data_IF_492645068621
#
_entry.id   IF_492645068621
#
_cell.length_a   1.000
_cell.length_b   1.000
_cell.length_c   1.000
_cell.angle_alpha   90.00
_cell.angle_beta   90.00
_cell.angle_gamma   90.00
#
_symmetry.space_group_name_H-M   'P 1'
#
loop_
_entity.id
_entity.type
_entity.pdbx_description
1 polymer ?
#
# COMPACT_ATOMS: atom_id res chain seq x y z
N UNK A 1 -9.71 -42.36 -51.36
CA UNK A 1 -8.45 -42.22 -50.91
C UNK A 1 -8.61 -39.75 -49.95
N UNK A 2 -9.28 -40.44 -48.96
CA UNK A 2 -9.40 -38.85 -48.42
C UNK A 2 -8.00 -38.72 -47.60
N UNK A 3 -7.57 -37.16 -48.00
CA UNK A 3 -6.73 -36.66 -47.61
C UNK A 3 -6.55 -35.90 -46.39
N UNK A 4 -6.34 -36.20 -45.12
CA UNK A 4 -6.51 -35.37 -43.99
C UNK A 4 -5.70 -34.07 -44.22
N UNK A 5 -6.35 -32.95 -43.80
CA UNK A 5 -5.16 -31.92 -43.78
C UNK A 5 -4.89 -31.80 -42.33
N UNK A 6 -3.70 -31.60 -41.81
CA UNK A 6 -3.34 -31.70 -40.98
C UNK A 6 -2.83 -30.37 -40.79
N UNK A 7 -3.99 -29.15 -40.35
CA UNK A 7 -3.39 -27.57 -39.74
C UNK A 7 -2.60 -27.87 -38.47
N UNK A 8 -1.40 -26.93 -38.60
CA UNK A 8 -0.40 -26.86 -37.65
C UNK A 8 -0.79 -25.71 -37.04
N UNK A 9 -1.42 -26.08 -35.58
CA UNK A 9 -1.63 -25.64 -34.15
C UNK A 9 -0.45 -24.72 -33.62
N UNK A 10 0.71 -24.54 -33.98
CA UNK A 10 2.29 -24.49 -33.17
C UNK A 10 2.41 -22.77 -33.41
N UNK A 11 1.55 -21.87 -33.76
CA UNK A 11 1.77 -20.25 -33.96
C UNK A 11 1.11 -19.54 -32.23
N UNK A 12 0.50 -19.70 -31.62
CA UNK A 12 0.08 -19.09 -30.52
C UNK A 12 0.82 -19.12 -29.40
N UNK A 13 1.46 -20.04 -28.56
CA UNK A 13 2.67 -20.43 -27.70
C UNK A 13 3.73 -19.33 -27.88
N UNK A 14 4.42 -18.86 -29.02
CA UNK A 14 5.46 -18.15 -28.97
C UNK A 14 5.27 -16.54 -28.51
N UNK A 15 4.13 -16.14 -28.67
CA UNK A 15 4.03 -14.57 -28.21
C UNK A 15 3.33 -14.23 -27.11
N UNK A 16 2.76 -15.40 -26.39
CA UNK A 16 2.81 -15.25 -24.84
C UNK A 16 3.50 -14.84 -24.08
N UNK A 17 4.60 -16.06 -24.59
CA UNK A 17 5.92 -15.92 -23.46
C UNK A 17 6.68 -14.91 -23.86
N UNK A 18 6.84 -14.30 -25.37
CA UNK A 18 7.41 -13.09 -25.37
C UNK A 18 6.91 -11.69 -24.71
N UNK A 19 5.85 -11.35 -24.36
CA UNK A 19 4.93 -10.81 -23.91
C UNK A 19 5.25 -10.55 -22.02
N UNK A 20 5.18 -12.24 -21.41
CA UNK A 20 5.91 -12.23 -20.37
C UNK A 20 7.24 -11.96 -19.91
N UNK A 21 8.10 -12.53 -20.85
CA UNK A 21 9.67 -11.76 -21.03
C UNK A 21 9.88 -10.28 -20.99
N UNK A 22 8.68 -9.60 -21.87
CA UNK A 22 8.88 -8.18 -21.66
C UNK A 22 8.26 -7.43 -20.54
N UNK A 23 7.42 -8.21 -19.82
CA UNK A 23 6.72 -7.70 -18.67
C UNK A 23 7.79 -7.81 -17.27
N UNK A 24 8.51 -9.11 -16.94
CA UNK A 24 9.15 -9.06 -16.13
C UNK A 24 10.50 -8.08 -16.39
N UNK A 25 11.12 -7.67 -17.51
CA UNK A 25 11.95 -7.24 -17.37
C UNK A 25 11.69 -5.71 -17.21
N UNK A 26 10.39 -4.88 -17.39
CA UNK A 26 10.55 -4.15 -17.40
C UNK A 26 9.84 -3.67 -15.64
N UNK A 27 8.95 -4.56 -14.69
CA UNK A 27 9.31 -4.88 -13.65
C UNK A 27 10.62 -4.66 -12.88
N UNK A 28 11.68 -5.46 -13.84
CA UNK A 28 12.83 -5.48 -13.01
C UNK A 28 13.42 -4.10 -12.64
N UNK A 29 13.31 -3.32 -14.09
CA UNK A 29 13.84 -1.99 -14.06
C UNK A 29 13.47 -1.22 -13.11
N UNK A 30 12.14 -1.00 -13.14
CA UNK A 30 11.14 -0.50 -12.56
C UNK A 30 11.95 -0.69 -10.81
N UNK A 31 12.10 -1.67 -10.75
CA UNK A 31 12.54 -2.03 -9.33
C UNK A 31 13.90 -1.57 -9.02
N UNK A 32 15.18 -1.10 -10.05
CA UNK A 32 16.21 -0.97 -9.90
C UNK A 32 16.26 0.53 -9.65
N UNK A 33 15.07 1.60 -10.77
CA UNK A 33 15.21 2.92 -10.38
C UNK A 33 14.77 2.76 -8.87
N UNK A 34 13.64 2.38 -8.27
CA UNK A 34 13.06 2.37 -6.71
C UNK A 34 14.37 1.78 -6.12
N UNK A 35 15.18 1.00 -6.46
CA UNK A 35 16.36 0.73 -5.71
C UNK A 35 17.03 2.34 -5.10
N UNK A 36 17.64 2.73 -6.75
CA UNK A 36 18.18 4.16 -6.25
C UNK A 36 17.79 5.16 -5.57
N UNK A 37 16.47 5.47 -6.04
CA UNK A 37 15.74 6.66 -5.49
C UNK A 37 15.92 6.02 -3.75
N UNK A 38 15.66 4.65 -3.41
CA UNK A 38 15.84 4.91 -2.01
C UNK A 38 17.36 5.21 -1.14
N UNK A 39 18.08 4.27 -2.38
CA UNK A 39 19.46 4.76 -1.85
C UNK A 39 19.57 6.29 -1.72
N UNK A 40 19.26 7.10 -2.37
CA UNK A 40 19.04 8.43 -2.73
C UNK A 40 18.37 9.34 -1.97
N UNK A 41 17.67 8.69 -0.96
CA UNK A 41 16.82 9.32 -0.11
C UNK A 41 15.48 10.32 -0.99
N UNK A 42 15.42 9.82 -2.01
CA UNK A 42 14.34 10.42 -2.93
C UNK A 42 12.80 9.30 -3.04
N UNK A 43 12.74 9.69 -1.78
CA UNK A 43 10.91 8.80 -1.31
C UNK A 43 9.83 9.10 -1.91
N UNK A 44 10.18 10.61 -2.15
CA UNK A 44 8.96 10.78 -3.55
C UNK A 44 8.64 9.57 -5.12
N UNK A 45 9.80 9.73 -5.50
CA UNK A 45 10.28 8.90 -6.64
C UNK A 45 10.34 7.02 -6.12
N UNK A 46 10.25 7.01 -5.25
CA UNK A 46 10.58 5.42 -4.90
C UNK A 46 8.77 5.39 -4.59
N UNK A 47 8.22 5.70 -4.23
CA UNK A 47 6.76 5.95 -3.70
C UNK A 47 6.12 5.71 -5.30
N UNK A 48 6.26 6.78 -6.27
CA UNK A 48 5.63 6.79 -7.84
C UNK A 48 6.13 5.21 -8.31
N UNK A 49 7.46 5.06 -8.06
CA UNK A 49 7.39 3.38 -8.50
C UNK A 49 6.40 2.64 -8.34
N UNK A 50 6.82 2.20 -7.16
CA UNK A 50 5.68 1.16 -6.29
C UNK A 50 4.27 1.72 -6.52
N UNK A 51 4.00 2.44 -6.49
CA UNK A 51 1.93 2.85 -6.95
C UNK A 51 2.37 2.57 -8.57
N UNK A 52 3.06 2.66 -9.54
CA UNK A 52 3.05 2.25 -10.47
C UNK A 52 2.90 0.76 -10.97
N UNK A 53 4.26 0.27 -9.96
CA UNK A 53 3.65 -1.10 -10.26
C UNK A 53 2.33 -2.12 -9.59
N UNK A 54 1.99 -1.44 -8.65
CA UNK A 54 0.50 -1.85 -8.07
C UNK A 54 -0.51 -1.30 -9.37
N UNK A 55 -0.39 -0.12 -9.44
CA UNK A 55 -1.47 0.27 -10.59
C UNK A 55 -1.45 -0.59 -11.98
N UNK A 56 0.04 -1.16 -12.58
CA UNK A 56 -0.38 -1.91 -14.17
C UNK A 56 0.34 -3.02 -13.82
N UNK A 57 0.86 -3.44 -12.96
CA UNK A 57 1.39 -4.84 -13.29
C UNK A 57 0.40 -6.09 -12.42
N UNK A 58 0.78 -7.27 -13.09
CA UNK A 58 -0.42 -8.87 -12.29
C UNK A 58 0.10 -8.59 -10.65
N UNK A 59 -0.86 -8.96 -10.05
CA UNK A 59 -0.84 -9.40 -8.28
C UNK A 59 -0.48 -10.27 -8.39
N UNK A 60 0.93 -10.67 -8.69
CA UNK A 60 1.43 -11.95 -8.69
C UNK A 60 3.09 -12.53 -7.85
N UNK A 61 2.72 -13.36 -6.98
CA UNK A 61 4.29 -13.20 -6.02
C UNK A 61 5.35 -13.44 -7.42
N UNK A 62 5.41 -13.80 -8.06
CA UNK A 62 6.84 -13.59 -8.84
C UNK A 62 6.85 -12.24 -9.89
N UNK A 63 5.97 -11.21 -9.50
CA UNK A 63 6.32 -9.96 -9.96
C UNK A 63 6.64 -9.27 -8.85
N UNK A 64 6.49 -9.46 -7.83
CA UNK A 64 6.41 -8.96 -6.14
C UNK A 64 7.96 -9.37 -6.03
N UNK A 65 8.52 -10.61 -6.47
CA UNK A 65 9.72 -10.83 -6.04
C UNK A 65 11.11 -10.76 -6.76
N UNK A 66 10.40 -10.56 -7.87
CA UNK A 66 11.34 -9.87 -9.24
C UNK A 66 11.09 -8.60 -8.66
N UNK A 67 10.77 -7.23 -8.53
CA UNK A 67 10.54 -6.39 -8.50
C UNK A 67 11.79 -5.96 -7.36
N UNK A 68 11.38 -6.78 -5.83
CA UNK A 68 12.18 -6.59 -4.29
C UNK A 68 13.54 -6.91 -4.87
N UNK A 69 13.84 -7.95 -5.35
CA UNK A 69 15.28 -8.82 -6.40
C UNK A 69 15.82 -7.54 -6.38
N UNK A 70 15.14 -6.69 -7.35
CA UNK A 70 15.75 -5.26 -8.23
C UNK A 70 15.87 -4.15 -7.36
N UNK A 71 15.06 -4.12 -6.34
CA UNK A 71 15.08 -2.84 -5.79
C UNK A 71 16.37 -3.24 -4.64
N UNK A 72 16.56 -4.35 -3.82
CA UNK A 72 17.31 -4.56 -3.00
C UNK A 72 18.89 -4.80 -3.95
N UNK A 73 19.03 -5.27 -5.10
CA UNK A 73 19.98 -5.03 -6.09
C UNK A 73 21.00 -3.48 -5.94
N UNK A 74 19.61 -2.76 -6.26
CA UNK A 74 20.50 -1.44 -6.79
C UNK A 74 20.60 -0.68 -5.66
N UNK A 75 19.77 -1.17 -4.54
CA UNK A 75 20.06 -0.36 -3.26
C UNK A 75 21.43 -0.62 -2.46
N UNK A 76 21.79 -1.99 -3.08
CA UNK A 76 23.31 -2.12 -2.16
C UNK A 76 24.24 -1.55 -3.27
N UNK A 77 24.48 -1.75 -4.55
CA UNK A 77 25.24 -1.13 -5.65
C UNK A 77 25.91 0.09 -4.87
N UNK A 78 26.96 0.15 -5.25
CA UNK A 78 28.09 1.48 -4.79
C UNK A 78 27.61 2.19 -6.12
N UNK A 79 27.16 3.24 -5.66
CA UNK A 79 26.63 4.15 -6.77
C UNK A 79 26.57 5.59 -6.09
N UNK A 80 27.41 6.71 -6.66
CA UNK A 80 27.01 8.15 -6.37
C UNK A 80 25.23 8.32 -6.52
N UNK A 81 24.82 9.53 -5.31
CA UNK A 81 23.24 9.52 -5.96
C UNK A 81 23.63 10.79 -6.98
N UNK A 82 23.52 10.67 -8.66
CA UNK A 82 23.00 11.56 -9.56
C UNK A 82 22.48 12.57 -9.29
N UNK A 83 22.39 13.13 -10.32
CA UNK A 83 21.20 14.32 -10.42
C UNK A 83 19.83 13.64 -10.34
N UNK A 84 18.64 14.53 -9.41
CA UNK A 84 17.50 13.76 -9.28
C UNK A 84 16.93 14.33 -10.25
N UNK A 85 16.82 15.05 -11.10
CA UNK A 85 16.38 15.37 -12.56
C UNK A 85 16.40 14.31 -13.36
N UNK A 86 17.60 13.87 -13.51
CA UNK A 86 17.83 12.52 -14.35
C UNK A 86 17.26 11.34 -13.56
N UNK A 87 17.47 11.12 -12.41
CA UNK A 87 16.72 9.90 -11.97
C UNK A 87 14.95 9.65 -11.81
N UNK A 88 14.65 11.26 -11.71
CA UNK A 88 13.37 11.29 -11.79
C UNK A 88 12.90 11.07 -13.70
N UNK A 89 13.59 11.26 -14.19
CA UNK A 89 13.35 10.81 -15.91
C UNK A 89 13.61 9.40 -15.99
N UNK A 90 14.61 8.53 -15.37
CA UNK A 90 14.61 7.00 -15.60
C UNK A 90 13.59 6.22 -14.64
N UNK A 91 12.65 7.07 -13.70
CA UNK A 91 11.83 6.70 -13.42
C UNK A 91 10.43 6.71 -14.23
N UNK A 92 10.64 7.75 -14.55
CA UNK A 92 9.20 8.40 -15.31
C UNK A 92 9.16 6.89 -17.00
N UNK A 93 10.81 6.70 -17.49
CA UNK A 93 11.15 6.08 -18.68
C UNK A 93 10.58 4.41 -18.14
N UNK A 94 10.71 4.54 -16.83
CA UNK A 94 10.79 3.22 -15.91
C UNK A 94 9.30 2.65 -16.49
N UNK A 95 8.35 3.25 -15.74
CA UNK A 95 6.91 3.56 -15.61
C UNK A 95 6.09 3.48 -17.12
N UNK A 96 6.79 4.09 -17.94
CA UNK A 96 6.31 4.21 -19.35
C UNK A 96 6.55 2.57 -19.91
N UNK A 97 7.76 2.25 -19.76
CA UNK A 97 8.15 0.83 -19.90
C UNK A 97 7.28 -0.02 -19.87
N UNK A 98 6.92 0.02 -18.45
CA UNK A 98 5.56 -1.08 -17.56
C UNK A 98 4.76 -0.51 -18.15
N UNK A 99 4.23 0.25 -18.52
CA UNK A 99 2.79 0.38 -19.35
C UNK A 99 2.67 -0.23 -20.21
N UNK A 100 4.00 -0.47 -20.97
CA UNK A 100 3.48 -0.98 -22.53
C UNK A 100 3.55 -2.29 -22.92
N UNK A 101 4.67 -2.89 -21.45
CA UNK A 101 4.30 -3.64 -20.96
C UNK A 101 3.91 -4.81 -20.96
N UNK A 102 2.41 -4.21 -19.76
CA UNK A 102 1.35 -4.78 -19.79
C UNK A 102 0.01 -3.74 -20.00
N UNK A 103 -0.40 -3.41 -21.48
CA UNK A 103 -0.94 -2.72 -21.95
C UNK A 103 -2.67 -2.71 -21.16
N UNK A 104 -3.15 -2.04 -20.35
CA UNK A 104 -4.38 -2.28 -20.60
C UNK A 104 -5.41 -2.39 -21.27
N UNK A 105 -5.92 -3.55 -21.74
CA UNK A 105 -6.74 -3.95 -22.85
C UNK A 105 -7.90 -3.42 -21.86
N UNK A 106 -9.22 -2.58 -23.15
CA UNK A 106 -9.97 -2.19 -22.25
C UNK A 106 -10.83 -3.30 -21.95
N UNK A 107 -10.75 -4.68 -21.76
CA UNK A 107 -10.97 -6.05 -21.27
C UNK A 107 -11.17 -6.12 -19.99
N UNK A 108 -10.42 -5.13 -19.75
CA UNK A 108 -9.96 -5.46 -17.74
C UNK A 108 -11.16 -4.45 -17.48
N UNK A 109 -11.31 -3.71 -17.68
CA UNK A 109 -12.46 -2.59 -17.23
C UNK A 109 -13.84 -2.75 -17.34
N UNK A 110 -13.92 -4.19 -18.44
CA UNK A 110 -15.46 -4.68 -18.32
C UNK A 110 -15.69 -6.06 -17.29
N UNK A 111 -14.61 -6.34 -16.89
CA UNK A 111 -14.90 -7.27 -15.46
C UNK A 111 -15.43 -5.66 -14.31
N UNK A 112 -16.72 -5.86 -14.32
CA UNK A 112 -17.56 -5.02 -13.23
C UNK A 112 -16.53 -5.57 -12.12
N UNK A 113 -15.90 -4.75 -10.86
CA UNK A 113 -14.93 -5.14 -9.86
C UNK A 113 -16.24 -6.36 -8.90
N UNK A 114 -15.58 -7.29 -8.47
CA UNK A 114 -16.51 -8.59 -7.70
C UNK A 114 -17.10 -6.90 -7.32
N UNK A 115 -18.89 -6.97 -7.14
CA UNK A 115 -19.27 -5.58 -5.93
C UNK A 115 -18.48 -5.62 -4.45
N UNK A 116 -17.82 -4.31 -4.73
CA UNK A 116 -17.08 -4.23 -4.35
C UNK A 116 -17.22 -4.38 -2.67
N UNK A 117 -17.07 -5.47 -1.73
CA UNK A 117 -17.81 -5.76 -0.79
C UNK A 117 -17.95 -4.50 -0.19
N UNK A 118 -19.08 -3.77 0.05
CA UNK A 118 -19.52 -2.63 0.57
C UNK A 118 -18.57 -1.92 2.30
N UNK A 119 -17.92 -1.58 1.96
CA UNK A 119 -17.04 -1.01 3.10
C UNK A 119 -18.17 -0.35 3.93
N UNK A 120 -18.83 -1.08 4.83
CA UNK A 120 -19.54 -0.19 5.71
C UNK A 120 -18.30 0.95 7.07
N UNK A 121 -18.50 1.86 6.63
CA UNK A 121 -17.39 2.81 7.51
C UNK A 121 -18.42 2.99 8.57
N UNK A 122 -19.07 2.51 9.18
CA UNK A 122 -19.39 2.33 10.19
C UNK A 122 -19.01 1.81 11.25
N UNK A 123 -18.50 2.47 12.54
CA UNK A 123 -17.77 2.16 13.89
C UNK A 123 -18.79 2.79 15.09
N UNK A 124 -18.57 2.05 16.15
CA UNK A 124 -18.85 2.81 17.61
C UNK A 124 -17.30 2.19 18.22
N UNK A 125 -16.43 3.20 18.43
CA UNK A 125 -16.01 2.69 19.39
C UNK A 125 -15.25 3.74 21.02
N UNK A 126 -14.26 3.69 21.53
CA UNK A 126 -14.36 4.84 22.83
C UNK A 126 -12.76 5.42 22.03
N UNK A 127 -12.77 6.60 22.90
CA UNK A 127 -11.65 7.64 22.82
C UNK A 127 -10.98 6.80 23.94
N UNK A 128 -9.58 7.91 24.41
CA UNK A 128 -8.76 7.56 25.32
C UNK A 128 -9.06 8.32 26.46
N UNK A 129 -10.38 9.25 26.65
CA UNK A 129 -11.18 9.95 27.77
C UNK A 129 -12.40 8.84 28.11
N UNK A 130 -12.34 7.95 27.47
CA UNK A 130 -13.70 6.75 27.61
C UNK A 130 -15.24 6.92 27.03
N UNK A 131 -15.01 7.77 26.25
CA UNK A 131 -15.83 8.55 25.80
C UNK A 131 -16.38 8.27 24.42
N UNK A 132 -17.58 7.32 23.92
CA UNK A 132 -18.39 7.14 23.15
C UNK A 132 -18.08 7.69 21.66
N UNK A 133 -17.16 7.17 20.71
CA UNK A 133 -17.08 7.62 19.49
C UNK A 133 -17.66 6.72 18.26
N UNK A 134 -18.01 7.67 17.30
CA UNK A 134 -18.87 7.09 16.02
C UNK A 134 -17.98 8.27 14.99
N UNK A 135 -18.65 7.37 13.97
CA UNK A 135 -18.00 7.92 12.48
C UNK A 135 -18.64 8.83 12.42
N UNK A 136 -20.04 8.97 12.67
CA UNK A 136 -20.86 10.69 12.94
C UNK A 136 -20.07 11.32 13.26
N UNK A 137 -19.16 11.56 14.61
CA UNK A 137 -18.78 12.54 15.05
C UNK A 137 -17.99 13.31 14.48
N UNK A 138 -17.49 12.40 13.37
CA UNK A 138 -16.40 13.31 12.16
C UNK A 138 -17.30 13.88 11.04
N UNK A 139 -18.36 13.81 11.22
CA UNK A 139 -18.84 14.46 9.78
C UNK A 139 -18.58 15.63 9.25
N UNK A 140 -18.31 15.96 8.04
CA UNK A 140 -17.73 16.84 6.97
C UNK A 140 -16.43 16.84 7.27
N UNK A 141 -15.58 16.42 7.52
CA UNK A 141 -14.29 15.52 7.30
C UNK A 141 -13.91 14.70 6.90
N UNK A 142 -12.64 14.29 6.13
CA UNK A 142 -11.97 13.14 5.47
C UNK A 142 -11.59 12.47 6.71
N UNK A 143 -11.74 11.30 6.77
CA UNK A 143 -11.59 10.41 8.00
C UNK A 143 -10.37 9.35 7.46
N UNK A 144 -9.27 10.09 7.52
CA UNK A 144 -7.65 9.36 7.52
C UNK A 144 -7.55 8.25 9.03
N UNK A 145 -7.67 7.01 8.78
CA UNK A 145 -8.00 5.76 8.96
C UNK A 145 -7.07 4.98 9.40
N UNK A 146 -6.06 4.32 10.43
CA UNK A 146 -4.84 3.53 10.15
C UNK A 146 -5.22 2.76 11.44
N UNK A 147 -5.54 1.31 11.19
CA UNK A 147 -5.45 -0.14 12.58
C UNK A 147 -4.10 -0.20 12.60
N UNK A 148 -3.81 -0.77 13.90
CA UNK A 148 -2.29 -0.96 14.33
C UNK A 148 -2.27 -1.26 16.22
N UNK A 149 -1.42 -1.07 16.58
CA UNK A 149 -0.98 -1.84 18.22
C UNK A 149 0.55 -1.12 18.27
N UNK A 150 0.21 -0.67 19.83
CA UNK A 150 1.60 0.36 20.30
C UNK A 150 3.05 -0.40 20.33
N UNK A 151 2.99 -1.63 20.40
CA UNK A 151 3.78 -2.43 20.87
C UNK A 151 4.65 -2.90 19.48
N UNK A 152 3.67 -2.45 18.19
CA UNK A 152 4.21 -2.51 16.79
C UNK A 152 5.71 -2.29 16.65
N UNK A 153 6.89 -3.09 16.16
CA UNK A 153 8.44 -2.66 16.31
C UNK A 153 8.61 -1.29 14.79
N UNK A 154 7.66 -1.56 13.26
CA UNK A 154 8.65 -1.57 12.43
C UNK A 154 6.90 -0.37 11.89
N UNK A 155 5.94 -0.62 11.16
CA UNK A 155 5.23 -0.43 10.18
C UNK A 155 4.11 0.51 11.23
N UNK A 156 3.76 0.47 12.25
CA UNK A 156 2.64 1.50 12.74
C UNK A 156 3.44 2.85 13.07
N UNK A 157 4.41 2.98 13.73
CA UNK A 157 5.51 4.11 13.97
C UNK A 157 5.43 5.01 12.71
N UNK A 158 5.83 3.91 11.43
CA UNK A 158 5.97 4.84 10.20
C UNK A 158 4.66 4.98 9.47
N UNK A 159 3.83 4.45 10.00
CA UNK A 159 2.75 4.94 9.24
C UNK A 159 1.85 6.06 10.19
N UNK A 160 2.25 6.38 11.19
CA UNK A 160 1.51 7.46 12.11
C UNK A 160 2.87 8.43 12.17
N UNK A 161 4.15 8.78 11.34
CA UNK A 161 5.10 9.89 10.74
C UNK A 161 4.31 10.18 9.45
N UNK A 162 4.22 9.25 8.68
CA UNK A 162 3.73 9.44 6.87
C UNK A 162 2.13 10.12 7.51
N UNK A 163 1.68 10.21 8.36
CA UNK A 163 -0.02 10.56 8.60
C UNK A 163 0.37 12.04 9.13
N UNK A 164 1.51 12.31 10.12
CA UNK A 164 1.92 13.16 10.61
C UNK A 164 2.33 14.20 9.20
N UNK A 165 3.26 13.89 8.63
CA UNK A 165 3.88 14.72 7.64
C UNK A 165 2.72 14.55 6.51
N UNK A 166 2.15 13.86 6.19
CA UNK A 166 0.34 14.45 5.18
C UNK A 166 0.09 15.37 5.97
N UNK A 167 -0.74 15.55 6.97
CA UNK A 167 -1.35 16.62 7.61
C UNK A 167 0.03 18.20 7.83
N UNK A 168 0.91 17.89 8.13
CA UNK A 168 1.67 19.20 7.74
C UNK A 168 1.80 19.96 6.53
N UNK A 169 1.70 18.82 5.26
CA UNK A 169 1.37 18.97 4.22
C UNK A 169 0.67 20.19 3.43
N UNK A 170 -0.31 19.27 4.07
CA UNK A 170 -2.02 20.07 3.97
C UNK A 170 -2.13 21.34 4.63
N UNK A 171 -1.23 21.92 5.34
CA UNK A 171 -1.48 22.88 5.76
C UNK A 171 -2.80 23.34 6.81
N UNK A 172 -3.30 24.45 5.79
CA UNK A 172 -4.51 25.27 6.29
C UNK A 172 -5.72 23.92 6.08
N UNK A 173 -5.73 23.62 5.06
CA UNK A 173 -6.42 22.10 4.81
C UNK A 173 -6.56 20.78 5.27
N UNK A 174 -5.82 20.56 6.54
CA UNK A 174 -5.81 19.56 7.87
C UNK A 174 -6.95 19.72 8.18
N UNK A 175 -7.23 20.96 8.19
CA UNK A 175 -8.69 21.11 9.25
C UNK A 175 -9.94 19.47 8.27
N UNK A 176 -9.70 20.22 7.63
CA UNK A 176 -10.86 19.08 7.16
C UNK A 176 -10.43 17.67 7.11
N UNK A 177 -9.29 17.28 7.70
CA UNK A 177 -8.84 15.78 8.07
C UNK A 177 -8.96 15.34 9.41
N UNK A 178 -9.36 13.99 9.97
CA UNK A 178 -9.48 14.29 10.97
C UNK A 178 -8.72 12.55 10.92
N UNK A 179 -7.86 12.70 11.26
CA UNK A 179 -7.07 11.43 11.54
C UNK A 179 -7.00 10.31 12.80
N UNK A 180 -7.49 9.04 12.54
CA UNK A 180 -7.99 7.70 13.00
C UNK A 180 -6.96 7.20 13.48
N UNK A 181 -6.44 6.35 14.71
CA UNK A 181 -5.80 5.64 14.89
C UNK A 181 -6.73 4.47 15.79
N UNK A 182 -6.82 3.46 15.10
CA UNK A 182 -7.81 2.25 15.96
C UNK A 182 -6.87 1.20 16.31
N UNK A 183 -6.80 0.90 17.77
CA UNK A 183 -6.10 -0.29 17.94
C UNK A 183 -6.55 -1.67 17.74
N UNK A 184 -5.73 -2.55 17.52
CA UNK A 184 -6.27 -4.12 17.11
C UNK A 184 -5.87 -4.99 18.73
N UNK A 185 -5.05 -4.13 19.61
CA UNK A 185 -5.09 -5.18 21.13
C UNK A 185 -5.26 -4.43 22.04
N UNK A 186 -6.66 -3.93 22.00
CA UNK A 186 -7.05 -3.33 23.06
C UNK A 186 -6.71 -3.94 24.45
N UNK A 187 -6.47 -5.01 24.66
CA UNK A 187 -5.93 -6.12 25.47
C UNK A 187 -4.82 -5.10 26.66
N UNK A 188 -3.53 -4.81 25.72
CA UNK A 188 -2.48 -4.22 25.80
C UNK A 188 -2.27 -2.53 25.45
N UNK A 189 -3.17 -1.97 24.81
CA UNK A 189 -3.13 -0.64 24.78
C UNK A 189 -4.05 0.32 25.29
N UNK A 190 -3.87 0.20 26.60
CA UNK A 190 -4.61 0.93 27.70
C UNK A 190 -4.49 2.07 27.21
N UNK A 191 -6.03 3.21 27.42
CA UNK A 191 -5.82 4.37 27.17
C UNK A 191 -4.89 5.56 27.17
N UNK A 192 -4.14 5.32 28.82
CA UNK A 192 -3.25 6.14 28.40
C UNK A 192 -2.04 5.69 27.70
N UNK A 193 -1.66 4.34 27.58
CA UNK A 193 -0.24 4.02 26.21
C UNK A 193 -1.06 4.74 25.28
N UNK A 194 -2.33 4.59 24.94
CA UNK A 194 -2.88 5.18 23.46
C UNK A 194 -2.82 6.64 23.15
N UNK A 195 -2.97 7.06 24.65
CA UNK A 195 -2.58 8.59 24.59
C UNK A 195 -1.42 8.90 23.95
N UNK A 196 -0.28 8.57 25.04
CA UNK A 196 1.29 8.76 24.90
C UNK A 196 1.58 8.43 23.91
N UNK A 197 1.40 7.31 23.02
CA UNK A 197 1.60 6.84 21.51
C UNK A 197 1.21 7.59 20.57
N UNK A 198 0.45 8.40 20.43
CA UNK A 198 -0.28 8.81 19.08
C UNK A 198 -0.12 10.09 19.18
N UNK A 199 0.19 11.14 20.53
CA UNK A 199 1.00 12.19 21.34
C UNK A 199 2.18 12.48 19.97
N UNK A 200 2.81 11.28 20.42
CA UNK A 200 4.33 11.04 20.11
C UNK A 200 4.67 11.81 18.85
N UNK A 201 3.47 11.62 17.77
CA UNK A 201 3.25 11.28 16.27
C UNK A 201 2.78 13.11 16.00
N UNK A 202 1.41 13.50 16.07
CA UNK A 202 0.96 14.50 16.18
C UNK A 202 -0.14 14.35 17.05
N UNK A 203 -0.48 15.26 17.37
CA UNK A 203 -1.56 15.59 18.66
C UNK A 203 -3.08 15.62 18.35
N UNK A 204 -3.25 15.80 16.84
CA UNK A 204 -4.48 15.57 16.03
C UNK A 204 -4.93 14.26 16.43
N UNK A 205 -4.61 13.46 16.20
CA UNK A 205 -4.75 11.93 15.77
C UNK A 205 -5.65 11.42 16.98
N UNK A 206 -6.89 11.38 16.89
CA UNK A 206 -7.61 10.46 17.87
C UNK A 206 -7.08 9.13 17.78
N UNK A 207 -6.98 8.76 19.04
CA UNK A 207 -6.87 7.47 19.27
C UNK A 207 -8.04 6.76 19.70
N UNK A 208 -8.07 5.45 19.22
CA UNK A 208 -9.76 4.68 19.11
C UNK A 208 -9.45 2.87 19.59
N UNK A 209 -10.38 2.78 20.79
CA UNK A 209 -10.40 1.19 21.35
C UNK A 209 -11.95 0.64 21.88
N UNK A 210 -11.60 -0.54 21.67
CA UNK A 210 -13.24 -0.73 22.65
C UNK A 210 -13.17 -2.17 22.84
N UNK A 211 -13.69 -3.27 23.16
CA UNK A 211 -13.59 -4.38 23.44
C UNK A 211 -13.14 -5.50 22.16
N UNK A 212 -12.31 -6.33 22.05
CA UNK A 212 -12.34 -7.10 21.26
C UNK A 212 -12.69 -7.51 20.13
N UNK A 213 -14.18 -7.76 20.51
CA UNK A 213 -15.66 -7.92 19.63
C UNK A 213 -15.33 -6.74 19.03
N UNK A 214 -15.70 -5.88 19.40
CA UNK A 214 -16.23 -4.70 18.82
C UNK A 214 -14.90 -3.90 17.30
N UNK A 215 -13.48 -4.33 18.07
CA UNK A 215 -12.23 -4.25 17.05
C UNK A 215 -12.90 -5.02 15.88
N UNK A 216 -12.94 -6.34 16.31
CA UNK A 216 -12.99 -7.00 15.46
C UNK A 216 -13.96 -6.88 13.82
N UNK A 217 -14.95 -6.32 14.52
CA UNK A 217 -16.49 -6.08 14.12
C UNK A 217 -16.09 -4.76 13.30
N UNK A 218 -15.44 -3.69 13.36
CA UNK A 218 -14.76 -2.52 12.94
C UNK A 218 -13.93 -3.05 11.92
N UNK A 219 -12.83 -3.61 12.04
CA UNK A 219 -11.89 -4.39 11.27
C UNK A 219 -12.74 -5.36 10.36
N UNK A 220 -13.57 -5.39 10.57
CA UNK A 220 -14.33 -6.56 9.35
C UNK A 220 -14.64 -5.57 8.38
N UNK A 221 -15.67 -4.64 9.43
CA UNK A 221 -16.36 -3.40 8.26
C UNK A 221 -15.41 -2.45 7.30
N UNK A 222 -14.39 -2.60 7.57
CA UNK A 222 -13.14 -1.73 7.31
C UNK A 222 -12.21 -3.08 6.02
N UNK A 223 -12.64 -4.13 6.33
CA UNK A 223 -11.75 -5.43 5.40
C UNK A 223 -10.18 -5.35 5.86
N UNK A 224 -10.26 -5.20 6.91
CA UNK A 224 -8.65 -5.41 7.60
C UNK A 224 -8.31 -6.78 8.24
N UNK A 225 -7.70 -7.20 8.18
CA UNK A 225 -7.13 -8.53 8.52
C UNK A 225 -6.49 -8.40 9.67
N UNK A 226 -6.39 -8.92 10.53
CA UNK A 226 -5.57 -9.04 11.70
C UNK A 226 -5.45 -10.41 12.43
N UNK A 227 -4.29 -10.80 13.49
CA UNK A 227 -4.19 -12.18 14.22
C UNK A 227 -3.31 -12.16 15.27
N UNK A 228 -3.50 -12.41 16.13
CA UNK A 228 -2.89 -12.48 17.27
C UNK A 228 -1.52 -13.59 17.12
N UNK A 229 -0.66 -13.28 16.63
CA UNK A 229 0.43 -15.01 16.94
C UNK A 229 1.05 -14.79 18.54
N UNK A 230 0.60 -15.86 19.02
CA UNK A 230 1.92 -16.56 20.18
C UNK A 230 2.60 -16.67 19.72
N UNK A 231 4.03 -15.76 20.26
CA UNK A 231 5.36 -16.23 20.08
C UNK A 231 5.59 -17.65 20.56
N UNK A 232 6.11 -18.54 20.23
CA UNK A 232 6.30 -19.84 20.73
C UNK A 232 7.11 -20.33 21.89
N UNK A 233 7.81 -18.91 22.55
CA UNK A 233 8.85 -18.51 23.49
C UNK A 233 10.44 -19.25 23.40
#
# INVERSE_FOLDING_TARGET
>A
PMKRLVLPFLFLASAVQAQTAGGMAAVEQLGGVNGQALACKQVALSSQARNALIAVAPKTREVGEAFEAATNKAFLAPGGCGDRKRLAAEVDAAIVALRLAYPVTRHDTAASPPPAAEIVTRYLLKDVAGRAVSDQDFRGRFQLLTFGYTSCPDVCPTTLLEMAAVLKNLGADAKRVQPLFITVDPERDSPAVLKTYVNNFDSRIVALSGSPELIRKVADNYKVRYEKVRDPG
#
